data_IF_040606655979
#
_entry.id   IF_040606655979
#
_cell.length_a   1.000
_cell.length_b   1.000
_cell.length_c   1.000
_cell.angle_alpha   90.00
_cell.angle_beta   90.00
_cell.angle_gamma   90.00
#
_symmetry.space_group_name_H-M   'P 1'
#
loop_
_entity.id
_entity.type
_entity.pdbx_description
1 polymer ?
#
# COMPACT_ATOMS: atom_id res chain seq x y z
N UNK A 1 11.15 5.26 0.13
CA UNK A 1 10.84 3.70 -0.36
C UNK A 1 9.66 2.96 -0.27
N UNK A 2 8.77 4.11 0.59
CA UNK A 2 7.32 3.32 -0.10
C UNK A 2 6.71 3.68 -1.05
N UNK A 3 7.14 4.85 -2.02
CA UNK A 3 6.64 5.09 -3.47
C UNK A 3 8.03 3.54 -3.80
N UNK A 4 8.83 2.74 -4.10
CA UNK A 4 9.48 1.80 -4.79
C UNK A 4 8.40 1.03 -4.64
N UNK A 5 7.68 0.29 -3.27
CA UNK A 5 7.19 -0.64 -2.82
C UNK A 5 5.77 -0.20 -3.65
N UNK A 6 5.51 0.52 -3.94
CA UNK A 6 4.00 1.41 -4.38
C UNK A 6 4.40 0.75 -6.22
N UNK A 7 5.39 1.29 -6.86
CA UNK A 7 6.13 0.96 -8.05
C UNK A 7 6.32 0.04 -8.42
N UNK A 8 6.46 -0.84 -7.13
CA UNK A 8 7.01 -2.67 -7.65
C UNK A 8 5.22 -3.30 -7.69
N UNK A 9 4.62 -3.22 -7.15
CA UNK A 9 3.22 -3.56 -6.98
C UNK A 9 2.74 -3.09 -8.53
N UNK A 10 2.66 -1.94 -8.87
CA UNK A 10 2.27 -1.27 -9.96
C UNK A 10 2.77 -2.38 -11.20
N UNK A 11 3.92 -2.82 -11.32
CA UNK A 11 4.33 -3.02 -12.07
C UNK A 11 4.34 -4.74 -12.28
N UNK A 12 3.57 -4.64 -11.20
CA UNK A 12 2.79 -6.68 -11.05
C UNK A 12 4.18 -7.50 -10.36
N UNK A 13 5.07 -6.99 -9.87
CA UNK A 13 5.85 -7.24 -9.04
C UNK A 13 5.71 -7.78 -7.84
N UNK A 14 4.87 -7.99 -7.40
CA UNK A 14 3.49 -8.00 -5.56
C UNK A 14 4.34 -8.85 -4.76
N UNK A 15 5.28 -9.60 -5.23
CA UNK A 15 5.76 -10.45 -4.44
C UNK A 15 7.33 -9.88 -3.76
N UNK A 16 7.93 -9.35 -4.73
CA UNK A 16 8.77 -8.17 -4.48
C UNK A 16 8.46 -7.13 -3.66
N UNK A 17 7.35 -6.45 -3.93
CA UNK A 17 6.63 -5.44 -3.22
C UNK A 17 6.54 -6.05 -1.68
N UNK A 18 5.67 -6.54 -1.77
CA UNK A 18 5.07 -7.48 -0.03
C UNK A 18 6.54 -7.55 0.71
N UNK A 19 7.28 -8.60 0.30
CA UNK A 19 8.99 -8.30 0.72
C UNK A 19 9.57 -6.99 1.57
N UNK A 20 9.69 -6.36 0.43
CA UNK A 20 10.01 -4.95 0.70
C UNK A 20 9.42 -4.29 1.58
N UNK A 21 7.89 -3.93 1.57
CA UNK A 21 7.19 -3.81 2.51
C UNK A 21 7.63 -4.06 4.17
N UNK A 22 7.38 -5.73 3.95
CA UNK A 22 7.77 -6.34 5.28
C UNK A 22 9.03 -5.83 6.13
N UNK A 23 10.16 -5.77 4.92
CA UNK A 23 11.75 -5.52 5.28
C UNK A 23 11.44 -4.26 6.34
N UNK A 24 10.97 -3.06 5.45
CA UNK A 24 11.18 -1.75 5.99
C UNK A 24 10.38 -1.50 7.59
N UNK A 25 8.95 -2.47 7.65
CA UNK A 25 8.54 -2.55 8.96
C UNK A 25 8.91 -3.15 9.69
N UNK A 26 10.10 -4.00 9.49
CA UNK A 26 10.49 -4.60 10.69
C UNK A 26 11.54 -4.03 11.21
N UNK A 27 12.51 -3.47 10.12
CA UNK A 27 13.66 -2.52 10.05
C UNK A 27 13.61 -1.70 10.88
N UNK A 28 12.56 -0.95 10.50
CA UNK A 28 12.47 0.70 11.39
C UNK A 28 11.39 0.69 12.01
N UNK A 29 10.74 -0.59 12.32
CA UNK A 29 9.74 -0.51 13.87
C UNK A 29 8.42 0.08 13.24
N UNK A 30 7.84 0.27 11.58
CA UNK A 30 6.82 1.27 11.34
C UNK A 30 5.94 0.63 11.72
N UNK A 31 4.54 1.35 12.24
CA UNK A 31 3.58 0.73 12.48
C UNK A 31 2.90 0.76 11.20
N UNK A 32 1.63 -0.11 11.18
CA UNK A 32 0.71 -0.04 9.81
C UNK A 32 0.18 1.18 9.65
N UNK A 33 -0.35 2.00 10.69
CA UNK A 33 -1.08 3.33 10.58
C UNK A 33 -0.33 4.18 9.82
N UNK A 34 0.57 4.10 10.35
CA UNK A 34 1.54 5.15 10.03
C UNK A 34 1.85 4.96 8.10
N UNK A 35 2.20 3.73 8.15
CA UNK A 35 2.46 2.92 6.22
C UNK A 35 1.67 3.36 5.80
N UNK A 36 0.07 3.12 6.11
CA UNK A 36 -0.97 3.13 5.60
C UNK A 36 -1.29 4.87 5.09
N UNK A 37 -0.92 5.71 5.85
CA UNK A 37 -0.95 7.65 5.76
C UNK A 37 0.32 7.71 4.55
N UNK A 38 1.27 7.20 4.71
CA UNK A 38 2.53 7.60 4.02
C UNK A 38 1.85 6.90 2.17
N UNK A 39 1.67 5.87 2.37
CA UNK A 39 1.15 5.20 1.02
C UNK A 39 -0.19 6.22 0.35
N UNK A 40 -1.21 6.76 1.38
CA UNK A 40 -1.95 7.49 0.56
C UNK A 40 -1.35 8.98 0.10
N UNK A 41 -0.31 9.69 0.48
CA UNK A 41 0.02 10.42 0.25
C UNK A 41 0.88 9.91 -1.46
N UNK A 42 1.44 8.65 -1.07
CA UNK A 42 2.79 8.68 -2.28
C UNK A 42 1.28 8.72 -3.75
N UNK A 43 -0.08 8.19 -3.41
CA UNK A 43 -0.44 7.77 -4.50
C UNK A 43 -0.68 8.81 -5.39
N UNK A 44 -0.91 10.22 -5.18
CA UNK A 44 -1.15 11.18 -5.80
C UNK A 44 0.03 11.62 -7.06
N UNK A 45 1.31 11.06 -6.38
CA UNK A 45 2.03 11.33 -6.98
C UNK A 45 2.50 10.72 -8.10
N UNK A 46 2.08 9.42 -8.12
CA UNK A 46 1.83 8.17 -9.39
C UNK A 46 1.83 8.21 -10.76
N UNK A 47 2.41 7.66 -11.42
CA UNK A 47 2.20 7.92 -12.57
C UNK A 47 0.93 6.98 -13.26
N UNK A 48 -0.22 7.13 -12.86
CA UNK A 48 -1.61 5.85 -13.25
C UNK A 48 -2.88 6.98 -13.48
N UNK A 49 -3.69 6.98 -14.01
CA UNK A 49 -4.86 7.83 -14.29
C UNK A 49 -5.52 8.13 -12.61
N UNK A 50 -6.04 8.99 -12.98
CA UNK A 50 -7.25 9.81 -11.59
C UNK A 50 -7.78 8.76 -11.21
N UNK A 51 -8.55 7.85 -11.97
CA UNK A 51 -9.56 6.62 -11.93
C UNK A 51 -8.97 5.82 -10.49
N UNK A 52 -8.27 5.60 -11.45
CA UNK A 52 -7.01 4.54 -10.26
C UNK A 52 -6.60 5.41 -9.21
N UNK A 53 -6.18 6.25 -9.30
CA UNK A 53 -5.68 6.92 -7.47
C UNK A 53 -6.89 7.09 -7.02
N UNK A 54 -8.01 7.47 -7.44
CA UNK A 54 -9.40 7.73 -6.55
C UNK A 54 -9.62 6.19 -5.80
N UNK A 55 -9.52 4.83 -6.49
CA UNK A 55 -9.97 3.66 -6.45
C UNK A 55 -8.91 3.64 -5.23
N UNK A 56 -7.20 3.62 -4.97
CA UNK A 56 -7.21 3.63 -4.09
C UNK A 56 -6.61 4.22 -3.23
N UNK A 57 -7.16 5.33 -3.17
CA UNK A 57 -7.21 6.62 -1.80
C UNK A 57 -8.74 5.79 -1.57
N UNK A 58 -9.31 5.19 -1.98
CA UNK A 58 -10.92 4.38 -1.33
C UNK A 58 -10.45 3.62 -0.21
N UNK A 59 -9.47 2.56 -1.48
CA UNK A 59 -8.96 1.07 -0.49
C UNK A 59 -8.33 1.35 0.75
N UNK A 60 -7.35 2.78 0.68
CA UNK A 60 -6.64 3.27 2.12
C UNK A 60 -7.83 3.44 3.06
N UNK A 61 -8.26 4.12 3.45
CA UNK A 61 -9.54 4.44 4.10
C UNK A 61 -10.01 3.16 4.65
N UNK A 62 -10.65 2.28 3.48
CA UNK A 62 -11.25 1.12 4.07
C UNK A 62 -10.18 0.14 5.07
N UNK A 63 -8.80 0.39 4.58
CA UNK A 63 -7.75 -0.47 5.04
C UNK A 63 -7.22 -0.26 6.57
N UNK A 64 -7.41 1.72 6.60
CA UNK A 64 -6.65 2.52 7.67
C UNK A 64 -8.25 1.94 8.90
N UNK A 65 -9.40 2.27 8.33
CA UNK A 65 -10.41 1.35 9.26
C UNK A 65 -10.04 0.09 9.67
N UNK A 66 -10.22 -0.82 9.04
CA UNK A 66 -9.83 -1.78 9.03
C UNK A 66 -8.97 -2.25 10.24
N UNK A 67 -7.93 -1.27 10.41
CA UNK A 67 -6.98 -1.94 11.00
C UNK A 67 -6.77 -0.97 12.26
N UNK A 68 -7.59 0.32 12.94
CA UNK A 68 -7.93 0.83 13.58
C UNK A 68 -9.12 -0.05 14.49
N UNK A 69 -9.99 -1.21 13.66
CA UNK A 69 -10.70 -1.88 14.17
C UNK A 69 -10.41 -3.46 14.74
N UNK A 70 -8.91 -3.36 14.61
CA UNK A 70 -7.76 -4.61 15.31
C UNK A 70 -7.87 -5.54 14.18
N UNK A 71 -8.10 -5.39 12.63
CA UNK A 71 -7.59 -6.06 12.29
C UNK A 71 -5.92 -6.39 11.81
N UNK A 72 -5.73 -7.29 11.61
CA UNK A 72 -4.32 -7.68 11.75
C UNK A 72 -3.44 -6.31 10.01
N UNK A 73 -2.79 -5.23 10.51
CA UNK A 73 -1.83 -4.71 9.90
C UNK A 73 -1.32 -4.85 8.70
N UNK A 74 -0.51 -6.12 8.80
CA UNK A 74 -0.01 -6.52 7.73
C UNK A 74 -0.58 -7.26 6.64
N UNK A 75 -1.84 -8.19 7.01
CA UNK A 75 -2.85 -8.57 6.40
C UNK A 75 -3.08 -7.63 5.74
N UNK A 76 -3.66 -6.41 6.53
CA UNK A 76 -4.43 -5.35 5.64
C UNK A 76 -3.42 -4.52 4.19
N UNK A 77 -2.07 -4.85 4.74
CA UNK A 77 -1.51 -3.49 4.04
C UNK A 77 -1.46 -4.64 3.05
N UNK A 78 -1.47 -5.72 3.05
CA UNK A 78 -0.63 -6.82 1.72
C UNK A 78 -1.69 -7.05 1.00
N UNK A 79 -2.97 -6.80 1.54
CA UNK A 79 -4.52 -6.70 0.73
C UNK A 79 -4.35 -5.81 -0.49
N UNK A 80 -3.61 -4.66 0.25
CA UNK A 80 -3.71 -3.04 -0.71
C UNK A 80 -2.63 -3.23 -1.98
N UNK A 81 -1.54 -3.92 -1.24
CA UNK A 81 -0.83 -4.35 -1.99
C UNK A 81 -1.22 -5.24 -3.51
N UNK A 82 -1.86 -5.85 -3.29
CA UNK A 82 -2.42 -6.37 -4.34
C UNK A 82 -3.44 -5.77 -5.34
N UNK A 83 -4.36 -4.46 -4.65
CA UNK A 83 -4.73 -3.56 -5.54
C UNK A 83 -4.09 -2.84 -6.12
N UNK A 84 -3.31 -2.44 -5.69
CA UNK A 84 -1.94 -1.85 -6.75
C UNK A 84 -1.49 -2.50 -7.60
N UNK A 85 -1.28 -3.80 -7.45
CA UNK A 85 -0.79 -4.72 -8.55
C UNK A 85 -2.00 -4.82 -9.88
N UNK A 86 -3.43 -4.58 -9.10
CA UNK A 86 -4.60 -5.41 -10.19
C UNK A 86 -4.27 -3.77 -11.14
N UNK A 87 -4.41 -2.54 -10.28
CA UNK A 87 -4.49 -1.04 -10.83
C UNK A 87 -3.60 -0.92 -12.15
N UNK A 88 -2.14 -1.65 -11.84
CA UNK A 88 -1.40 -1.24 -12.86
C UNK A 88 -1.53 -2.58 -13.99
N UNK A 89 -2.21 -3.39 -14.22
CA UNK A 89 -2.52 -4.53 -15.62
C UNK A 89 -3.71 -3.65 -16.14
#
# INVERSE_FOLDING_TARGET
EIREVLELALKNKFIEARNKLLDLMLNYGLAGIDVIKQIQKEILELSIDNKSKMLLIEKCGEIEFRMTEGSDEFVQLEALLSQFALAGN
#
